data_IF_646381703617
#
_entry.id   IF_646381703617
#
_cell.length_a   1.000
_cell.length_b   1.000
_cell.length_c   1.000
_cell.angle_alpha   90.00
_cell.angle_beta   90.00
_cell.angle_gamma   90.00
#
_symmetry.space_group_name_H-M   'P 1'
#
loop_
_entity.id
_entity.type
_entity.pdbx_description
1 polymer ?
#
# COMPACT_ATOMS: atom_id res chain seq x y z
N UNK A 1 19.13 -21.28 -13.46
CA UNK A 1 19.51 -20.67 -14.54
C UNK A 1 20.67 -19.31 -13.80
N UNK A 2 21.40 -18.98 -14.44
CA UNK A 2 21.88 -17.89 -13.69
C UNK A 2 21.17 -16.61 -14.59
N UNK A 3 20.50 -15.95 -14.10
CA UNK A 3 20.18 -14.81 -14.82
C UNK A 3 21.68 -13.45 -14.62
N UNK A 4 22.33 -13.31 -15.69
CA UNK A 4 23.49 -12.05 -15.37
C UNK A 4 22.73 -10.96 -14.31
N UNK A 5 23.68 -10.37 -13.50
CA UNK A 5 23.61 -9.26 -12.76
C UNK A 5 23.01 -8.19 -13.60
N UNK A 6 23.48 -7.63 -14.96
CA UNK A 6 22.81 -6.68 -15.61
C UNK A 6 21.39 -7.01 -16.24
N UNK A 7 20.72 -7.97 -16.14
CA UNK A 7 19.42 -8.17 -16.78
C UNK A 7 18.46 -7.82 -15.36
N UNK A 8 18.73 -8.35 -13.98
CA UNK A 8 18.35 -7.87 -12.79
C UNK A 8 18.26 -6.35 -12.92
N UNK A 9 19.23 -5.59 -13.15
CA UNK A 9 19.19 -4.10 -13.66
C UNK A 9 18.40 -3.73 -13.87
N UNK A 10 18.71 -3.85 -15.00
CA UNK A 10 17.67 -3.45 -16.28
C UNK A 10 16.20 -3.71 -16.10
N UNK A 11 15.68 -5.17 -16.04
CA UNK A 11 14.30 -5.52 -15.71
C UNK A 11 13.53 -4.78 -14.61
N UNK A 12 14.53 -4.62 -12.88
CA UNK A 12 13.70 -3.89 -12.02
C UNK A 12 13.75 -2.31 -12.08
N UNK A 13 14.44 -1.51 -13.26
CA UNK A 13 14.29 -0.37 -13.52
C UNK A 13 13.33 -0.47 -13.91
N UNK A 14 13.21 -1.01 -15.09
CA UNK A 14 12.26 -0.79 -16.24
C UNK A 14 10.95 -0.87 -15.77
N UNK A 15 10.49 -2.06 -14.62
CA UNK A 15 9.93 -2.10 -13.84
C UNK A 15 9.41 -0.79 -12.84
N UNK A 16 10.17 -0.62 -12.35
CA UNK A 16 10.24 0.41 -11.36
C UNK A 16 9.41 1.81 -11.98
N UNK A 17 10.62 2.26 -13.29
CA UNK A 17 10.04 3.80 -14.28
C UNK A 17 8.52 3.13 -14.77
N UNK A 18 8.19 1.64 -15.17
CA UNK A 18 6.98 1.70 -15.56
C UNK A 18 5.52 1.57 -13.99
N UNK A 19 6.27 1.16 -13.36
CA UNK A 19 5.27 1.80 -12.10
C UNK A 19 4.94 3.21 -11.39
N UNK A 20 6.53 3.88 -11.68
CA UNK A 20 6.35 5.04 -11.58
C UNK A 20 5.47 6.11 -12.30
N UNK A 21 5.32 5.11 -13.61
CA UNK A 21 4.74 6.39 -14.71
C UNK A 21 2.71 6.00 -14.24
N UNK A 22 2.98 4.52 -14.27
CA UNK A 22 1.75 4.07 -14.18
C UNK A 22 0.98 4.67 -12.95
N UNK A 23 1.72 4.90 -11.83
CA UNK A 23 0.80 5.45 -10.08
C UNK A 23 0.60 7.13 -10.76
N UNK A 24 1.51 8.09 -11.87
CA UNK A 24 1.12 9.13 -12.28
C UNK A 24 0.38 9.05 -13.38
N UNK A 25 -0.20 8.84 -13.69
CA UNK A 25 -0.82 8.09 -15.00
C UNK A 25 -2.61 8.07 -14.02
N UNK A 26 -2.62 6.65 -13.34
CA UNK A 26 -3.72 6.54 -12.74
C UNK A 26 -4.09 7.32 -11.51
N UNK A 27 -3.29 8.19 -10.88
CA UNK A 27 -3.74 9.23 -10.04
C UNK A 27 -3.87 10.44 -11.05
N UNK A 28 -3.69 10.63 -12.00
CA UNK A 28 -4.28 12.00 -12.54
C UNK A 28 -5.59 11.90 -13.35
N UNK A 29 -5.18 10.42 -13.97
CA UNK A 29 -6.48 10.09 -14.71
C UNK A 29 -7.66 9.32 -14.33
N UNK A 30 -8.75 9.85 -13.60
CA UNK A 30 -9.70 9.09 -12.34
C UNK A 30 -10.31 8.40 -12.77
N UNK A 31 -10.81 8.99 -14.38
CA UNK A 31 -11.22 7.93 -14.81
C UNK A 31 -11.32 6.57 -15.59
N UNK A 32 -9.55 6.79 -16.22
CA UNK A 32 -9.12 5.55 -17.10
C UNK A 32 -8.80 5.08 -15.95
N UNK A 33 -8.44 5.29 -14.68
CA UNK A 33 -8.02 4.11 -13.32
C UNK A 33 -9.19 4.00 -13.61
N UNK A 34 -10.37 3.82 -12.78
CA UNK A 34 -11.95 3.18 -13.17
C UNK A 34 -12.19 2.37 -13.71
N UNK A 35 -11.84 2.93 -15.22
CA UNK A 35 -11.97 2.22 -16.35
C UNK A 35 -10.89 0.95 -16.11
N UNK A 36 -10.21 1.07 -15.90
CA UNK A 36 -8.64 0.28 -16.05
C UNK A 36 -9.10 -0.86 -14.87
N UNK A 37 -9.52 -0.58 -13.65
CA UNK A 37 -9.53 -1.25 -12.27
C UNK A 37 -11.00 -2.53 -12.41
N UNK A 38 -11.81 -2.02 -13.20
CA UNK A 38 -13.13 -2.40 -13.57
C UNK A 38 -12.31 -3.50 -14.62
N UNK A 39 -12.25 -3.34 -15.59
CA UNK A 39 -11.39 -4.08 -16.57
C UNK A 39 -10.73 -5.60 -15.74
N UNK A 40 -9.92 -4.65 -15.07
CA UNK A 40 -8.64 -5.54 -13.92
C UNK A 40 -9.46 -7.04 -13.10
N UNK A 41 -10.89 -6.34 -12.93
CA UNK A 41 -11.83 -7.51 -12.34
C UNK A 41 -12.83 -8.45 -13.13
N UNK A 42 -13.19 -7.66 -14.06
CA UNK A 42 -13.46 -8.39 -15.45
C UNK A 42 -12.69 -9.28 -15.73
N UNK A 43 -11.18 -8.97 -15.88
CA UNK A 43 -10.06 -10.61 -16.42
C UNK A 43 -10.22 -11.78 -15.79
N UNK A 44 -10.85 -11.52 -14.75
CA UNK A 44 -10.63 -13.03 -14.10
C UNK A 44 -10.98 -14.04 -14.92
N UNK A 45 -11.47 -14.08 -15.66
CA UNK A 45 -11.60 -15.63 -16.82
C UNK A 45 -9.50 -15.86 -17.03
N UNK A 46 -9.06 -14.67 -16.84
CA UNK A 46 -7.69 -15.15 -17.65
C UNK A 46 -6.94 -15.29 -16.79
N UNK A 47 -7.21 -15.46 -15.64
CA UNK A 47 -6.32 -15.43 -14.40
C UNK A 47 -5.94 -17.07 -14.01
N UNK A 48 -4.74 -17.23 -15.08
CA UNK A 48 -4.72 -18.84 -15.22
C UNK A 48 -3.66 -19.09 -14.47
N UNK A 49 -2.51 -18.19 -13.61
CA UNK A 49 -1.02 -18.22 -12.61
C UNK A 49 -1.98 -18.00 -11.12
N UNK A 50 -2.99 -18.05 -10.76
CA UNK A 50 -3.47 -17.69 -9.56
C UNK A 50 -3.90 -18.98 -8.72
N UNK A 51 -3.02 -19.95 -8.36
CA UNK A 51 -2.82 -21.08 -7.25
C UNK A 51 -2.67 -20.67 -6.15
N UNK A 52 -3.69 -21.64 -5.55
CA UNK A 52 -3.95 -21.72 -4.09
C UNK A 52 -4.85 -20.44 -3.41
N UNK A 53 -5.48 -20.63 -2.47
CA UNK A 53 -6.45 -19.58 -1.71
C UNK A 53 -5.78 -18.22 -1.34
N UNK A 54 -4.61 -18.30 -0.97
CA UNK A 54 -4.17 -17.25 -0.55
C UNK A 54 -3.67 -16.29 -1.15
N UNK A 55 -3.25 -16.62 -3.02
CA UNK A 55 -3.55 -16.31 -4.07
C UNK A 55 -4.88 -14.94 -4.85
N UNK A 56 -5.52 -15.66 -4.41
CA UNK A 56 -7.11 -15.51 -4.82
C UNK A 56 -8.01 -14.63 -3.81
N UNK A 57 -7.41 -14.53 -2.62
CA UNK A 57 -7.50 -13.79 -1.70
C UNK A 57 -6.91 -12.89 -1.37
N UNK A 58 -5.97 -12.73 -2.07
CA UNK A 58 -4.55 -11.16 -2.16
C UNK A 58 -5.21 -10.38 -3.44
N UNK A 59 -5.89 -11.05 -4.53
CA UNK A 59 -6.04 -10.33 -5.85
C UNK A 59 -7.56 -9.87 -5.80
N UNK A 60 -8.28 -10.70 -4.91
CA UNK A 60 -10.08 -10.12 -4.67
C UNK A 60 -9.73 -8.74 -3.72
N UNK A 61 -8.98 -9.11 -2.25
CA UNK A 61 -8.88 -7.82 -1.32
C UNK A 61 -8.47 -7.08 -1.78
N UNK A 62 -7.70 -6.63 -3.12
CA UNK A 62 -7.16 -5.42 -3.46
C UNK A 62 -8.11 -5.28 -4.79
N UNK A 63 -8.51 -5.69 -5.79
CA UNK A 63 -8.85 -5.41 -6.60
C UNK A 63 -10.43 -4.74 -6.42
N UNK A 64 -10.95 -5.69 -5.58
CA UNK A 64 -12.21 -5.62 -5.28
C UNK A 64 -12.72 -4.54 -4.49
N UNK A 65 -11.85 -3.71 -3.45
CA UNK A 65 -11.92 -2.58 -2.91
C UNK A 65 -12.12 -1.48 -3.75
N UNK A 66 -10.98 -1.64 -4.67
CA UNK A 66 -10.46 -1.00 -5.52
C UNK A 66 -11.15 -0.35 -6.75
N UNK A 67 -12.50 -1.70 -7.44
CA UNK A 67 -13.29 -1.50 -8.28
C UNK A 67 -14.59 -0.45 -7.40
N UNK A 68 -14.87 -1.26 -6.29
CA UNK A 68 -16.36 -0.99 -5.71
C UNK A 68 -16.18 -0.11 -4.28
N UNK A 69 -15.21 0.66 -4.11
CA UNK A 69 -14.72 1.65 -3.14
C UNK A 69 -14.01 2.96 -3.61
N UNK A 70 -12.43 2.34 -3.37
CA UNK A 70 -11.81 3.20 -4.41
C UNK A 70 -12.00 4.68 -5.44
N UNK A 71 -12.52 3.42 -6.42
CA UNK A 71 -12.60 3.85 -7.91
C UNK A 71 -13.94 4.96 -7.69
N UNK A 72 -15.28 4.50 -7.42
CA UNK A 72 -15.83 5.36 -7.39
C UNK A 72 -16.16 6.37 -6.11
N UNK A 73 -15.82 6.24 -5.29
CA UNK A 73 -15.00 7.71 -4.30
C UNK A 73 -14.29 8.66 -4.96
N UNK A 74 -13.42 8.24 -5.37
CA UNK A 74 -12.80 9.09 -6.33
C UNK A 74 -13.50 9.74 -7.92
N UNK A 75 -14.60 9.42 -7.97
CA UNK A 75 -15.56 9.75 -9.12
C UNK A 75 -16.07 10.76 -8.72
N UNK A 76 -17.00 10.07 -7.48
CA UNK A 76 -18.05 10.93 -6.73
C UNK A 76 -17.09 11.80 -6.25
N UNK A 77 -15.97 12.28 -5.71
CA UNK A 77 -15.12 13.82 -5.57
C UNK A 77 -15.04 14.09 -6.70
N UNK A 78 -14.22 13.84 -7.92
CA UNK A 78 -14.05 14.24 -9.39
C UNK A 78 -15.43 15.18 -9.61
N UNK A 79 -16.76 14.38 -9.30
CA UNK A 79 -17.99 14.94 -9.85
C UNK A 79 -18.35 15.70 -8.45
N UNK A 80 -18.11 16.32 -7.41
CA UNK A 80 -18.29 16.95 -6.69
C UNK A 80 -20.22 17.43 -6.49
N UNK A 81 -19.83 18.53 -8.00
CA UNK A 81 -21.51 18.89 -7.57
C UNK A 81 -22.72 18.10 -8.12
N UNK A 82 -21.95 16.57 -8.46
CA UNK A 82 -23.30 16.03 -9.02
C UNK A 82 -23.97 15.71 -7.42
N UNK A 83 -25.02 16.21 -7.48
CA UNK A 83 -25.86 15.18 -5.92
C UNK A 83 -26.83 14.40 -6.08
N UNK A 84 -26.07 13.35 -7.15
CA UNK A 84 -27.02 12.17 -7.19
C UNK A 84 -26.75 11.33 -5.21
N UNK A 85 -27.51 10.17 -5.58
CA UNK A 85 -27.70 9.84 -3.93
C UNK A 85 -26.60 8.93 -3.93
N UNK A 86 -25.77 8.06 -5.44
CA UNK A 86 -24.65 7.19 -5.79
C UNK A 86 -23.66 8.31 -5.22
N UNK A 87 -23.68 9.64 -5.59
CA UNK A 87 -22.56 9.88 -5.62
C UNK A 87 -22.56 10.79 -4.05
N UNK A 88 -23.41 10.74 -3.35
CA UNK A 88 -23.47 11.16 -2.14
C UNK A 88 -22.75 10.07 -1.36
N UNK A 89 -23.50 8.68 -1.13
CA UNK A 89 -23.28 7.88 -1.01
C UNK A 89 -21.79 7.41 -0.72
N UNK A 90 -20.89 7.66 -1.87
CA UNK A 90 -19.24 7.13 -1.81
C UNK A 90 -18.57 8.59 -1.67
N UNK A 91 -19.30 9.67 -1.72
CA UNK A 91 -18.42 10.87 -0.72
C UNK A 91 -18.56 10.76 1.04
N UNK A 92 -19.59 9.39 1.95
CA UNK A 92 -19.59 8.80 2.93
C UNK A 92 -18.38 8.73 3.84
N UNK A 93 -18.43 8.75 4.74
CA UNK A 93 -17.03 8.20 6.06
C UNK A 93 -16.72 6.75 5.55
N UNK A 94 -17.85 5.96 5.26
CA UNK A 94 -17.80 4.65 5.38
C UNK A 94 -16.62 3.94 4.64
N UNK A 95 -16.66 4.71 3.56
CA UNK A 95 -15.46 4.75 2.34
C UNK A 95 -14.46 4.88 3.29
N UNK A 96 -13.90 5.98 4.02
CA UNK A 96 -12.47 5.98 4.40
C UNK A 96 -12.59 4.71 5.88
N UNK A 97 -13.69 4.54 6.65
CA UNK A 97 -13.47 3.09 7.33
C UNK A 97 -13.25 1.97 6.28
N UNK A 98 -13.69 1.56 5.34
CA UNK A 98 -13.58 0.22 4.73
C UNK A 98 -11.95 0.47 3.85
N UNK A 99 -11.57 1.82 4.20
CA UNK A 99 -9.75 1.60 3.43
C UNK A 99 -8.56 1.57 4.46
N UNK A 100 -9.58 2.09 5.80
CA UNK A 100 -8.49 1.29 6.71
C UNK A 100 -8.71 0.11 6.92
N UNK A 101 -9.86 -0.48 7.15
CA UNK A 101 -9.95 -1.89 7.21
C UNK A 101 -9.21 -2.82 6.25
N UNK A 102 -9.57 -2.50 5.08
CA UNK A 102 -8.94 -2.90 4.37
C UNK A 102 -6.95 -2.86 4.45
N UNK A 103 -6.34 -1.95 4.55
CA UNK A 103 -5.22 -1.88 5.08
C UNK A 103 -4.29 -2.41 6.46
N UNK A 104 -5.95 -2.45 7.12
CA UNK A 104 -5.35 -3.06 8.53
C UNK A 104 -5.47 -4.75 8.32
N UNK A 105 -6.34 -4.97 7.41
CA UNK A 105 -6.58 -6.56 7.36
C UNK A 105 -5.51 -7.15 6.33
N UNK A 106 -4.56 -6.24 5.36
CA UNK A 106 -3.71 -6.91 4.55
C UNK A 106 -2.30 -6.71 5.46
N UNK A 107 -2.06 -5.81 6.22
CA UNK A 107 -1.10 -6.05 7.00
C UNK A 107 -1.42 -7.09 8.08
N UNK A 108 -2.37 -7.53 9.23
CA UNK A 108 -3.06 -8.73 9.73
C UNK A 108 -2.86 -9.82 8.77
N UNK A 109 -3.09 -10.24 7.84
CA UNK A 109 -3.06 -11.30 6.70
C UNK A 109 -1.46 -11.27 6.61
N UNK A 110 -0.74 -11.01 6.24
CA UNK A 110 0.91 -10.85 6.07
C UNK A 110 1.51 -11.12 7.55
N UNK A 111 1.08 -10.36 8.37
CA UNK A 111 1.37 -10.82 10.23
C UNK A 111 0.93 -12.18 10.09
N UNK A 112 -0.20 -12.77 10.06
CA UNK A 112 -0.89 -14.20 10.34
C UNK A 112 0.31 -14.86 9.59
N UNK A 113 0.94 -14.85 8.08
CA UNK A 113 1.59 -15.51 7.73
C UNK A 113 2.57 -15.85 8.62
N UNK A 114 3.28 -14.47 8.20
CA UNK A 114 4.69 -14.34 9.33
C UNK A 114 4.86 -15.44 9.91
N UNK A 115 4.03 -15.41 11.85
CA UNK A 115 3.16 -16.38 12.18
C UNK A 115 3.58 -17.86 11.90
N UNK A 116 3.09 -18.16 10.88
CA UNK A 116 2.86 -19.54 10.31
C UNK A 116 4.40 -19.94 9.91
N UNK A 117 5.03 -19.03 9.23
CA UNK A 117 6.05 -19.14 9.08
C UNK A 117 7.46 -19.41 9.82
N UNK A 118 6.94 -19.30 11.13
CA UNK A 118 8.15 -18.50 12.07
C UNK A 118 8.96 -17.90 12.12
N UNK A 119 8.75 -16.78 11.61
CA UNK A 119 8.99 -15.69 11.05
C UNK A 119 8.44 -14.47 12.54
N UNK A 120 8.41 -14.90 13.69
CA UNK A 120 8.21 -13.98 15.02
C UNK A 120 8.00 -12.33 15.14
N UNK A 121 9.59 -12.49 14.85
CA UNK A 121 10.10 -11.16 14.52
C UNK A 121 9.78 -10.19 13.66
N UNK A 122 9.04 -10.20 12.61
CA UNK A 122 9.01 -9.61 11.86
C UNK A 122 7.11 -9.78 11.96
N UNK A 123 6.43 -10.69 12.42
CA UNK A 123 5.16 -10.74 12.78
C UNK A 123 5.15 -9.90 13.85
N UNK A 124 5.79 -9.79 15.20
CA UNK A 124 5.25 -8.83 16.17
C UNK A 124 5.53 -7.25 15.37
N UNK A 125 6.34 -6.94 14.49
CA UNK A 125 6.34 -6.18 13.60
C UNK A 125 5.20 -5.42 13.00
N UNK A 126 4.51 -6.44 12.23
CA UNK A 126 2.95 -6.47 11.65
C UNK A 126 1.23 -5.45 12.88
N UNK A 127 1.84 -6.77 13.94
CA UNK A 127 1.07 -6.45 14.93
C UNK A 127 1.12 -4.72 15.08
N UNK A 128 2.73 -4.08 15.73
CA UNK A 128 2.81 -3.20 15.89
C UNK A 128 2.16 -1.81 14.81
N UNK A 129 2.57 -2.41 13.20
CA UNK A 129 1.92 -1.65 12.44
C UNK A 129 0.40 -1.45 12.57
N UNK A 130 -0.38 -2.31 12.30
CA UNK A 130 -1.60 -2.66 12.90
C UNK A 130 -2.01 -1.54 14.28
N UNK A 131 -1.42 -1.83 14.86
CA UNK A 131 -1.71 -0.69 16.28
C UNK A 131 -1.29 0.77 15.83
N UNK A 132 -0.82 0.85 15.28
CA UNK A 132 0.07 2.41 14.45
C UNK A 132 -1.03 3.11 13.46
N UNK A 133 -1.47 2.21 13.08
CA UNK A 133 -2.63 3.09 11.68
C UNK A 133 -3.64 4.22 12.44
N UNK A 134 -3.37 5.41 11.71
CA UNK A 134 -4.28 6.47 12.35
C UNK A 134 -5.46 6.40 12.22
N UNK A 135 -6.07 6.03 12.95
CA UNK A 135 -8.25 6.47 13.21
C UNK A 135 -8.23 7.27 11.82
N UNK A 136 -9.72 6.93 11.33
CA UNK A 136 -10.55 7.88 10.60
C UNK A 136 -11.39 8.84 11.52
N UNK A 137 -10.34 9.33 11.88
CA UNK A 137 -11.22 10.72 12.94
C UNK A 137 -11.73 11.90 12.32
N UNK A 138 -12.97 11.99 12.34
CA UNK A 138 -13.54 13.34 12.38
C UNK A 138 -13.49 14.55 13.36
N UNK A 139 -13.12 15.56 13.17
CA UNK A 139 -12.76 16.35 13.89
C UNK A 139 -13.63 17.99 13.26
N UNK A 140 -14.50 18.70 14.37
CA UNK A 140 -15.16 19.75 13.15
C UNK A 140 -15.48 20.23 12.06
N UNK A 141 -16.11 18.75 11.38
CA UNK A 141 -16.85 18.57 10.41
C UNK A 141 -15.85 18.49 8.94
N UNK A 142 -14.22 17.90 9.57
CA UNK A 142 -13.30 17.48 8.41
C UNK A 142 -12.64 16.41 9.13
N UNK A 143 -12.19 15.94 8.06
CA UNK A 143 -11.55 14.65 8.69
C UNK A 143 -9.90 14.73 8.65
N UNK A 144 -8.93 14.26 9.82
CA UNK A 144 -7.64 14.65 9.49
C UNK A 144 -6.63 13.47 8.96
N UNK A 145 -6.77 12.62 9.33
CA UNK A 145 -5.52 11.69 8.69
C UNK A 145 -6.05 10.39 7.20
N UNK A 146 -7.24 11.05 6.92
CA UNK A 146 -7.88 9.78 5.70
C UNK A 146 -8.75 10.64 4.84
N UNK A 147 -8.34 11.34 4.08
CA UNK A 147 -9.68 12.43 2.76
C UNK A 147 -9.04 11.95 1.84
N UNK A 148 -10.26 12.15 0.64
CA UNK A 148 -9.94 12.42 -0.26
C UNK A 148 -10.02 14.01 -0.75
N UNK A 149 -8.77 14.46 -1.69
CA UNK A 149 -8.61 15.77 -1.68
C UNK A 149 -9.78 16.42 -2.43
N UNK A 150 -10.32 17.40 -2.17
CA UNK A 150 -11.62 18.25 -3.03
C UNK A 150 -10.64 18.64 -4.01
N UNK A 151 -9.36 19.04 -4.31
CA UNK A 151 -9.11 19.45 -5.73
C UNK A 151 -8.67 18.42 -6.21
N UNK A 152 -8.55 18.57 -7.80
CA UNK A 152 -8.30 17.40 -8.58
C UNK A 152 -6.61 17.08 -8.44
N UNK A 153 -6.41 16.20 -8.78
CA UNK A 153 -7.38 14.99 -9.11
C UNK A 153 -7.91 13.86 -8.04
N UNK A 154 -7.74 14.45 -7.10
CA UNK A 154 -8.82 13.90 -5.65
C UNK A 154 -8.17 12.47 -5.58
N UNK A 155 -6.66 12.69 -4.98
CA UNK A 155 -6.04 11.99 -4.36
C UNK A 155 -6.63 11.82 -3.14
N UNK A 156 -6.57 10.42 -2.71
CA UNK A 156 -6.80 9.49 -1.21
C UNK A 156 -5.51 9.72 -0.71
N UNK A 157 -5.63 10.60 0.12
CA UNK A 157 -4.84 11.29 1.21
C UNK A 157 -4.41 10.58 2.21
N UNK A 158 -3.26 9.85 2.89
CA UNK A 158 -3.41 9.24 3.93
C UNK A 158 -2.23 10.18 4.96
N UNK A 159 -2.20 10.77 6.26
CA UNK A 159 -1.61 11.73 7.12
C UNK A 159 -0.86 10.12 8.12
N UNK A 160 0.50 10.21 7.53
CA UNK A 160 1.11 9.49 8.48
C UNK A 160 2.62 10.04 8.44
N UNK A 161 3.28 9.47 9.24
CA UNK A 161 4.39 9.89 9.06
C UNK A 161 5.36 9.25 8.38
N UNK A 162 6.81 10.25 8.09
CA UNK A 162 7.66 9.19 7.25
C UNK A 162 8.16 7.74 7.70
N UNK A 163 8.31 7.94 8.94
CA UNK A 163 8.92 6.82 10.11
C UNK A 163 7.87 5.48 9.68
N UNK A 164 6.42 5.86 9.84
CA UNK A 164 5.87 4.97 9.69
C UNK A 164 5.65 3.90 8.16
N UNK A 165 5.90 5.05 7.01
CA UNK A 165 5.61 4.77 5.96
C UNK A 165 6.85 3.78 5.67
N UNK A 166 8.08 4.05 6.12
CA UNK A 166 9.46 3.93 6.07
C UNK A 166 9.61 1.63 6.43
N UNK A 167 8.79 1.78 8.01
CA UNK A 167 8.55 1.15 8.91
C UNK A 167 7.57 -0.26 8.26
N UNK A 168 7.02 0.62 7.67
CA UNK A 168 5.55 -0.50 6.82
C UNK A 168 6.47 -0.97 5.65
N UNK A 169 7.18 -0.17 5.00
CA UNK A 169 7.92 -0.63 3.70
C UNK A 169 8.88 -1.52 3.93
N UNK A 170 10.09 -1.43 4.99
CA UNK A 170 10.53 -2.85 5.69
C UNK A 170 10.45 -3.82 5.39
N UNK A 171 8.93 -3.38 6.84
CA UNK A 171 8.40 -5.45 6.79
C UNK A 171 7.64 -5.57 6.19
N UNK A 172 7.03 -4.95 5.03
CA UNK A 172 6.23 -5.43 4.06
C UNK A 172 7.65 -6.22 3.02
N UNK A 173 8.70 -6.09 2.97
CA UNK A 173 9.93 -6.54 2.04
C UNK A 173 10.41 -7.93 2.84
N UNK A 174 10.47 -7.62 4.14
CA UNK A 174 11.32 -9.10 5.19
C UNK A 174 10.03 -10.05 4.75
N UNK A 175 8.29 -9.52 4.83
CA UNK A 175 7.83 -10.36 5.08
C UNK A 175 7.56 -11.34 3.73
N UNK A 176 7.94 -10.39 2.34
CA UNK A 176 7.88 -11.20 1.01
C UNK A 176 9.17 -12.08 0.64
N UNK A 177 10.44 -11.61 1.31
CA UNK A 177 11.57 -12.41 1.11
C UNK A 177 11.29 -13.61 1.90
N UNK A 178 10.43 -13.77 2.92
CA UNK A 178 9.81 -15.23 3.21
C UNK A 178 9.70 -16.10 2.65
N UNK A 179 8.07 -15.47 2.33
CA UNK A 179 7.24 -15.61 1.90
C UNK A 179 6.98 -16.63 0.46
N UNK A 180 8.00 -15.47 -0.60
CA UNK A 180 7.61 -16.06 -1.98
C UNK A 180 8.85 -15.19 -2.26
N UNK A 181 10.26 -16.23 -2.05
CA UNK A 181 11.57 -15.88 -2.44
C UNK A 181 12.00 -15.36 -3.96
N UNK A 182 11.26 -16.16 -5.00
CA UNK A 182 10.86 -16.18 -6.02
C UNK A 182 10.60 -14.58 -6.78
N UNK A 183 9.78 -14.31 -6.51
CA UNK A 183 9.50 -13.30 -6.39
C UNK A 183 9.65 -12.27 -5.96
N UNK A 184 10.62 -12.00 -4.55
CA UNK A 184 11.25 -10.88 -3.78
C UNK A 184 11.29 -9.42 -4.52
N UNK A 185 12.19 -9.36 -5.62
CA UNK A 185 13.18 -8.51 -6.71
C UNK A 185 11.64 -7.27 -7.44
N UNK A 186 10.78 -8.33 -7.68
CA UNK A 186 9.54 -7.80 -8.27
C UNK A 186 8.58 -6.81 -7.53
N UNK A 187 8.47 -7.78 -6.03
CA UNK A 187 7.78 -7.14 -4.78
C UNK A 187 8.51 -5.82 -4.17
N UNK A 188 9.90 -6.28 -4.11
CA UNK A 188 10.88 -5.15 -3.90
C UNK A 188 10.80 -3.71 -4.88
N UNK A 189 10.51 -3.89 -5.88
CA UNK A 189 9.98 -2.73 -7.03
C UNK A 189 8.96 -1.81 -6.76
N UNK A 190 7.78 -2.81 -6.52
CA UNK A 190 6.15 -2.50 -6.13
C UNK A 190 6.54 -1.40 -4.45
N UNK A 191 7.29 -1.56 -3.48
CA UNK A 191 7.26 -1.22 -2.38
C UNK A 191 8.35 -0.11 -2.62
N UNK A 192 9.17 0.17 -3.07
CA UNK A 192 9.86 0.70 -3.56
C UNK A 192 9.59 1.73 -4.39
N UNK A 193 8.76 1.77 -5.53
CA UNK A 193 8.05 2.60 -6.49
C UNK A 193 6.88 3.47 -5.49
N UNK A 194 6.19 2.73 -4.55
CA UNK A 194 5.36 3.34 -3.19
C UNK A 194 5.99 4.46 -2.76
N UNK A 195 7.06 4.25 -1.61
CA UNK A 195 8.19 4.91 -1.33
C UNK A 195 8.67 6.22 -2.07
N UNK A 196 9.23 5.83 -3.03
CA UNK A 196 10.14 6.91 -4.27
C UNK A 196 8.97 7.78 -4.39
N UNK A 197 8.00 7.25 -5.02
CA UNK A 197 6.86 8.28 -5.53
C UNK A 197 6.74 9.30 -4.46
N UNK A 198 5.87 9.30 -3.74
CA UNK A 198 6.24 10.42 -2.20
C UNK A 198 6.92 11.57 -2.25
N UNK A 199 8.15 10.90 -1.92
CA UNK A 199 9.72 11.26 -2.31
C UNK A 199 9.92 12.49 -3.33
N UNK A 200 9.78 12.12 -4.35
CA UNK A 200 9.38 12.43 -5.76
C UNK A 200 8.87 13.81 -5.73
N UNK A 201 7.36 13.32 -5.27
CA UNK A 201 6.18 14.69 -5.62
C UNK A 201 6.47 15.39 -4.18
N UNK A 202 7.40 15.43 -3.22
CA UNK A 202 7.60 16.09 -1.87
C UNK A 202 5.90 16.08 -1.31
N UNK A 203 5.19 14.94 -1.24
CA UNK A 203 4.05 14.53 -0.99
C UNK A 203 3.66 13.53 -0.09
N UNK A 204 4.62 13.26 1.00
CA UNK A 204 4.04 11.40 1.87
C UNK A 204 3.05 11.18 1.96
N UNK A 205 1.97 12.08 2.16
CA UNK A 205 0.05 11.85 2.26
C UNK A 205 -0.28 10.60 1.05
N UNK A 206 1.00 10.46 -0.32
CA UNK A 206 0.08 9.64 -1.47
C UNK A 206 0.86 8.73 -1.52
N UNK A 207 1.21 8.03 -0.36
CA UNK A 207 1.95 6.88 0.08
C UNK A 207 1.09 5.49 -0.36
N UNK A 208 -0.20 5.70 0.54
CA UNK A 208 -0.99 4.78 0.49
C UNK A 208 -1.55 4.30 -1.00
N UNK A 209 -1.90 5.77 -1.99
CA UNK A 209 -2.69 5.40 -3.23
C UNK A 209 -1.66 4.98 -3.99
N UNK A 210 -0.12 5.27 -3.75
CA UNK A 210 0.59 4.45 -4.46
C UNK A 210 0.96 3.44 -4.28
N UNK A 211 0.66 3.24 -3.08
CA UNK A 211 0.56 1.60 -2.66
C UNK A 211 -0.43 0.53 -3.20
N UNK A 212 -1.61 1.23 -3.48
CA UNK A 212 -2.65 0.59 -3.70
C UNK A 212 -2.41 0.19 -5.38
N UNK A 213 -2.05 1.05 -6.55
CA UNK A 213 -1.72 1.23 -7.29
C UNK A 213 -0.61 0.43 -7.79
N UNK A 214 0.58 0.51 -7.45
CA UNK A 214 1.50 -0.35 -7.12
C UNK A 214 1.06 -2.07 -7.26
N UNK A 215 0.39 -2.64 -6.14
CA UNK A 215 0.17 -3.68 -5.72
C UNK A 215 -0.92 -3.88 -6.49
N UNK A 216 -1.44 -3.32 -7.20
CA UNK A 216 -3.14 -3.98 -8.42
C UNK A 216 -2.37 -4.18 -9.24
N UNK A 217 -1.55 -3.76 -9.69
CA UNK A 217 -0.45 -3.78 -11.28
C UNK A 217 0.02 -5.16 -10.92
N UNK A 218 0.76 -5.39 -10.00
CA UNK A 218 1.70 -6.31 -10.05
C UNK A 218 0.80 -7.64 -9.47
N UNK A 219 -0.50 -7.64 -8.68
CA UNK A 219 -0.81 -8.80 -8.01
C UNK A 219 -2.13 -8.81 -9.79
N UNK A 220 -2.48 -8.28 -10.32
CA UNK A 220 -2.77 -8.92 -11.83
C UNK A 220 -1.49 -9.22 -12.79
N UNK A 221 -0.91 -8.36 -13.01
CA UNK A 221 0.03 -9.10 -14.09
C UNK A 221 0.60 -10.35 -13.31
N UNK A 222 0.87 -11.00 -12.14
CA UNK A 222 1.39 -11.87 -11.81
C UNK A 222 0.10 -13.03 -12.03
N UNK A 223 -1.24 -12.45 -11.97
CA UNK A 223 -2.33 -13.28 -12.03
C UNK A 223 -2.76 -14.31 -13.50
N UNK A 224 -1.92 -13.07 -14.23
CA UNK A 224 -2.60 -13.26 -15.31
C UNK A 224 -1.54 -14.05 -16.21
N UNK A 225 -0.40 -13.49 -16.03
CA UNK A 225 1.23 -14.47 -16.16
C UNK A 225 2.29 -14.16 -15.39
N UNK A 226 3.52 -15.18 -15.49
CA UNK A 226 4.27 -14.91 -14.58
C UNK A 226 5.38 -14.59 -15.65
N UNK A 227 5.58 -12.73 -15.53
CA UNK A 227 6.83 -12.30 -16.09
C UNK A 227 7.66 -12.36 -14.98
N UNK A 228 7.61 -12.39 -14.19
CA UNK A 228 8.65 -12.28 -13.27
C UNK A 228 9.25 -12.98 -12.81
N UNK A 229 9.35 -13.99 -12.86
CA UNK A 229 10.30 -15.44 -12.36
C UNK A 229 11.49 -15.38 -13.53
N UNK A 230 11.03 -15.45 -14.86
CA UNK A 230 12.30 -15.88 -15.56
C UNK A 230 12.92 -14.60 -16.10
N UNK A 231 12.82 -13.37 -15.20
CA UNK A 231 14.24 -11.78 -15.21
C UNK A 231 14.25 -11.52 -13.86
N UNK A 232 13.93 -11.74 -13.05
CA UNK A 232 13.61 -11.30 -11.68
C UNK A 232 14.21 -12.39 -10.12
N UNK A 233 14.07 -13.53 -11.10
CA UNK A 233 14.00 -14.55 -9.86
C UNK A 233 15.17 -14.27 -8.77
N UNK A 234 14.59 -14.27 -7.15
CA UNK A 234 15.51 -13.93 -6.44
C UNK A 234 15.56 -15.14 -5.57
N UNK A 235 15.42 -16.22 -5.89
CA UNK A 235 15.72 -17.74 -4.72
C UNK A 235 16.85 -17.90 -4.92
N UNK A 236 17.67 -17.61 -5.77
CA UNK A 236 19.13 -18.56 -5.83
C UNK A 236 19.82 -17.36 -4.38
N UNK A 237 19.21 -16.36 -4.19
CA UNK A 237 19.55 -14.92 -2.96
C UNK A 237 19.58 -14.95 -1.66
N UNK A 238 18.11 -16.11 -2.04
CA UNK A 238 17.17 -16.70 -0.53
C UNK A 238 18.36 -16.57 0.58
N UNK A 239 17.84 -16.60 1.72
CA UNK A 239 18.92 -17.13 3.08
C UNK A 239 17.97 -16.36 4.09
N UNK A 240 17.71 -17.80 5.24
CA UNK A 240 17.07 -17.54 6.09
C UNK A 240 17.66 -17.04 7.40
N UNK A 241 18.91 -17.42 7.16
CA UNK A 241 19.65 -16.23 8.56
C UNK A 241 19.47 -14.36 7.82
N UNK A 242 19.44 -14.11 6.81
CA UNK A 242 19.59 -12.98 6.32
C UNK A 242 17.89 -12.60 6.92
N UNK A 243 16.93 -13.21 6.46
CA UNK A 243 15.47 -13.02 6.50
C UNK A 243 15.10 -13.05 8.43
N UNK A 244 16.39 -13.91 8.87
CA UNK A 244 16.12 -13.72 10.82
C UNK A 244 16.32 -12.56 11.16
N UNK A 245 17.81 -12.01 10.41
CA UNK A 245 18.47 -10.91 10.94
C UNK A 245 17.68 -9.19 10.54
N UNK A 246 17.20 -9.74 9.23
CA UNK A 246 15.95 -8.46 9.07
C UNK A 246 15.14 -8.50 10.05
N UNK A 247 14.08 -9.31 10.20
CA UNK A 247 13.59 -9.48 11.28
C UNK A 247 13.68 -8.79 12.59
N UNK A 248 14.75 -9.07 13.03
CA UNK A 248 15.29 -8.81 14.47
C UNK A 248 16.03 -6.66 14.14
N UNK A 249 16.07 -6.51 12.84
CA UNK A 249 16.47 -5.12 12.86
C UNK A 249 15.49 -4.55 12.57
N UNK A 250 14.39 -5.33 12.28
CA UNK A 250 12.52 -4.42 12.08
C UNK A 250 12.09 -4.10 13.50
N UNK A 251 12.25 -5.13 13.99
CA UNK A 251 11.79 -4.98 15.46
C UNK A 251 12.85 -3.95 16.21
N UNK A 252 14.20 -3.76 16.02
CA UNK A 252 14.62 -3.06 16.91
C UNK A 252 14.67 -1.42 16.32
N UNK A 253 13.94 -1.58 15.11
CA UNK A 253 13.25 -0.20 14.65
C UNK A 253 11.61 0.22 15.20
N UNK A 254 10.91 -0.87 15.05
CA UNK A 254 9.37 -0.75 15.21
C UNK A 254 9.31 -0.47 16.60
N UNK A 255 9.53 -1.04 18.02
CA UNK A 255 10.00 -0.74 19.42
C UNK A 255 10.27 0.95 19.89
N UNK A 256 11.01 1.74 19.23
CA UNK A 256 11.65 2.70 19.51
C UNK A 256 10.34 3.68 18.96
N UNK A 257 9.70 2.93 18.04
CA UNK A 257 9.18 4.13 17.15
C UNK A 257 7.89 3.32 17.93
N UNK A 258 7.01 2.87 18.05
CA UNK A 258 5.82 3.08 18.60
C UNK A 258 5.69 3.23 20.07
N UNK A 259 6.68 3.20 21.05
CA UNK A 259 7.00 3.95 22.09
C UNK A 259 6.65 5.43 21.91
N UNK A 260 7.31 5.76 20.87
CA UNK A 260 7.58 7.41 20.44
C UNK A 260 6.19 7.57 19.92
N UNK A 261 5.69 6.89 18.89
CA UNK A 261 4.02 7.09 18.78
C UNK A 261 3.16 6.84 19.77
N UNK A 262 2.83 6.37 20.68
CA UNK A 262 1.88 6.55 21.79
C UNK A 262 2.09 7.18 22.87
N UNK A 263 3.39 7.37 23.02
CA UNK A 263 3.83 9.28 23.99
C UNK A 263 3.31 10.23 23.52
N UNK A 264 3.56 10.73 21.97
CA UNK A 264 3.28 11.39 20.73
C UNK A 264 1.74 11.68 21.14
N UNK A 265 1.05 10.64 20.90
CA UNK A 265 -0.88 10.69 20.97
C UNK A 265 -1.20 10.85 22.13
N UNK A 266 -0.42 10.54 23.44
CA UNK A 266 -1.11 10.78 24.69
C UNK A 266 -0.61 11.71 24.98
N UNK A 267 0.39 12.95 24.35
CA UNK A 267 0.37 14.22 24.96
C UNK A 267 -0.46 15.13 24.07
N UNK A 268 -0.30 14.30 22.55
CA UNK A 268 -1.35 15.89 21.74
C UNK A 268 -2.95 15.04 21.89
N UNK A 269 -3.20 13.77 22.39
CA UNK A 269 -4.58 13.13 22.01
C UNK A 269 -4.80 13.12 20.77
N UNK A 270 -3.79 13.26 19.51
CA UNK A 270 -3.85 12.67 18.44
C UNK A 270 -2.53 11.72 17.86
N UNK A 271 -3.03 11.44 17.05
CA UNK A 271 -1.85 10.37 16.18
C UNK A 271 -0.83 11.38 15.51
N UNK A 272 0.62 10.67 15.70
CA UNK A 272 1.55 11.48 14.97
C UNK A 272 1.34 11.57 13.76
N UNK A 273 1.85 12.84 12.91
CA UNK A 273 1.45 12.54 11.44
C UNK A 273 3.29 13.72 11.25
N UNK A 274 3.63 13.56 9.84
CA UNK A 274 4.59 14.35 9.42
C UNK A 274 4.54 15.38 9.28
N UNK A 275 5.49 16.10 8.64
CA UNK A 275 5.75 17.49 8.18
C UNK A 275 4.74 18.12 7.74
N UNK A 276 3.91 17.38 6.77
CA UNK A 276 2.50 17.92 6.34
C UNK A 276 1.82 17.72 7.87
N UNK A 277 0.63 18.66 7.81
CA UNK A 277 0.49 18.64 8.83
C UNK A 277 -1.14 18.03 8.56
N UNK A 278 -2.35 17.77 8.87
CA UNK A 278 -3.59 17.34 8.73
C UNK A 278 -4.64 18.69 8.78
N UNK A 279 -5.69 18.74 7.31
CA UNK A 279 -6.56 20.16 7.57
C UNK A 279 -6.93 21.08 8.23
N UNK A 280 -7.04 20.29 9.39
CA UNK A 280 -7.38 21.34 10.89
C UNK A 280 -6.71 21.81 10.94
N UNK A 281 -5.53 21.53 11.39
CA UNK A 281 -4.32 21.80 12.18
C UNK A 281 -3.56 23.08 11.14
N UNK A 282 -3.38 22.66 10.08
CA UNK A 282 -2.92 23.68 8.88
C UNK A 282 -4.09 24.98 8.71
N UNK A 283 -4.94 25.22 9.57
CA UNK A 283 -6.10 26.06 9.58
C UNK A 283 -6.02 26.38 10.55
N UNK A 284 -5.42 26.09 11.35
CA UNK A 284 -5.19 26.66 12.76
C UNK A 284 -4.14 27.50 13.63
N UNK A 285 -3.02 27.02 12.46
CA UNK A 285 -1.58 27.95 12.73
C UNK A 285 -1.86 29.22 11.49
#
# INVERSE_FOLDING_TARGET
MDIPLWHYIASMTAYLVFLLVLIDVMRKHTRLAFVAVVFAVLSFPFWNEVEGWFRWAKILSVLVPMAFVVGPARLAWYYKDNQSAIAKFYRGNWVLFVLYGVLFLNIAEATLKDFQTANYMNAICGVILCATIPWPSYKNGTHQYWLFDPKRPNDLLFYSTHAWNFLYTTWNMCFVYGESPAFFFSSACILVAAELYPVLKNRPELYIIARIYTLAAHVLIRGIYDVFTPVMNSEPIFNENALMIWGAINLVLHVPFVIWYFRKQRAAKEAPFGHNEPPLRAQAA
#
